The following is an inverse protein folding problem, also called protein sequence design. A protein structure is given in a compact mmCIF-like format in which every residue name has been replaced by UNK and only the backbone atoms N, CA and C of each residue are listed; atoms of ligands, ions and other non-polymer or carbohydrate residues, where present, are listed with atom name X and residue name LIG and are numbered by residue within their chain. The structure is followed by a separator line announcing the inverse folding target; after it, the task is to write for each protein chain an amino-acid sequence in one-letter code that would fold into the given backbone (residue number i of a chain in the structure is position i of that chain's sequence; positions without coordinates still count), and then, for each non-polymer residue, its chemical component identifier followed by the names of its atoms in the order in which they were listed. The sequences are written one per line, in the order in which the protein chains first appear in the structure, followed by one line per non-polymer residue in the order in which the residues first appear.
data_IF_809494435235
#
_entry.id   IF_809494435235
#
_cell.length_a   1.000
_cell.length_b   1.000
_cell.length_c   1.000
_cell.angle_alpha   90.00
_cell.angle_beta   90.00
_cell.angle_gamma   90.00
#
_symmetry.space_group_name_H-M   'P 1'
#
loop_
_entity.id
_entity.type
_entity.pdbx_description
1 polymer ?
#
# COMPACT_ATOMS: atom_id res chain seq x y z
N UNK A 1 4.75 39.91 27.26
CA UNK A 1 4.51 38.58 26.81
C UNK A 1 5.08 37.77 25.94
N UNK A 2 5.79 38.71 24.63
CA UNK A 2 6.32 37.69 23.08
C UNK A 2 7.57 37.42 23.09
N UNK A 3 8.12 36.65 24.26
CA UNK A 3 10.09 36.59 23.89
C UNK A 3 10.28 34.80 23.83
N UNK A 4 9.42 34.34 24.31
CA UNK A 4 10.00 32.58 24.34
C UNK A 4 9.50 31.60 23.24
N UNK A 5 9.12 32.27 21.88
CA UNK A 5 8.47 31.40 20.89
C UNK A 5 9.47 31.66 19.87
N UNK A 6 10.82 32.57 19.65
CA UNK A 6 11.20 32.94 19.23
C UNK A 6 12.94 31.52 19.64
N UNK A 7 13.49 31.53 20.50
CA UNK A 7 14.00 30.96 21.04
C UNK A 7 14.39 29.20 20.41
N UNK A 8 13.22 28.63 20.59
CA UNK A 8 12.80 27.46 20.00
C UNK A 8 13.08 27.31 18.90
N UNK A 9 13.03 28.38 17.49
CA UNK A 9 13.62 28.00 16.45
C UNK A 9 15.03 28.12 16.21
N UNK A 10 15.67 28.76 16.54
CA UNK A 10 17.01 28.87 16.67
C UNK A 10 17.93 27.92 17.30
N UNK A 11 17.51 26.90 18.38
CA UNK A 11 17.95 25.62 18.60
C UNK A 11 18.15 24.67 17.71
N UNK A 12 17.44 24.60 15.87
CA UNK A 12 17.32 23.51 15.38
C UNK A 12 18.82 24.11 13.97
N UNK A 13 19.60 25.00 14.81
CA UNK A 13 20.69 25.54 13.08
C UNK A 13 21.94 25.53 13.93
N UNK A 14 22.38 24.39 14.36
CA UNK A 14 23.96 24.10 14.43
C UNK A 14 23.96 22.65 14.60
N UNK A 15 23.35 21.59 13.83
CA UNK A 15 23.68 20.16 13.20
C UNK A 15 24.95 20.81 12.45
N UNK A 16 26.10 20.69 12.30
CA UNK A 16 26.58 20.46 11.29
C UNK A 16 26.48 19.57 9.89
N UNK A 17 27.05 20.39 8.72
CA UNK A 17 26.49 19.21 7.60
C UNK A 17 27.12 17.88 7.75
N UNK A 18 27.88 17.45 8.08
CA UNK A 18 28.39 15.90 8.63
C UNK A 18 27.22 15.30 9.31
N UNK A 19 26.78 16.01 10.07
CA UNK A 19 25.51 15.11 11.21
C UNK A 19 24.40 15.19 9.97
N UNK A 20 23.88 16.28 9.37
CA UNK A 20 22.96 16.11 8.56
C UNK A 20 23.06 14.83 7.21
N UNK A 21 24.30 14.59 7.02
CA UNK A 21 23.84 14.08 5.71
C UNK A 21 24.74 12.45 6.14
N UNK A 22 25.19 12.28 8.00
CA UNK A 22 25.37 11.34 8.28
C UNK A 22 23.70 10.81 8.42
N UNK A 23 23.15 11.46 8.98
CA UNK A 23 21.48 11.16 9.26
C UNK A 23 20.95 10.98 7.99
N UNK A 24 20.79 11.81 7.34
CA UNK A 24 20.33 11.65 5.89
C UNK A 24 20.70 10.22 5.47
N UNK A 25 22.19 9.79 5.18
CA UNK A 25 22.91 8.63 4.99
C UNK A 25 22.28 7.52 5.79
N UNK A 26 22.18 7.57 6.95
CA UNK A 26 21.59 6.37 7.78
C UNK A 26 20.10 6.53 7.16
N UNK A 27 19.06 7.64 6.94
CA UNK A 27 17.75 7.33 6.55
C UNK A 27 17.83 6.54 5.11
N UNK A 28 18.81 6.79 4.17
CA UNK A 28 19.16 6.40 2.97
C UNK A 28 19.46 5.06 2.70
N UNK A 29 20.43 4.67 3.80
CA UNK A 29 21.12 3.44 3.86
C UNK A 29 19.51 2.56 4.10
N UNK A 30 18.50 2.91 5.53
CA UNK A 30 17.72 2.03 5.82
C UNK A 30 16.57 2.17 4.87
N UNK A 31 16.25 3.14 4.11
CA UNK A 31 15.63 2.49 2.56
C UNK A 31 16.24 1.65 1.47
N UNK A 32 17.26 2.18 0.94
CA UNK A 32 17.81 1.25 0.48
C UNK A 32 17.72 -0.62 0.64
N UNK A 33 17.79 -0.95 1.94
CA UNK A 33 17.25 -2.46 2.22
C UNK A 33 16.11 -2.84 2.18
N UNK A 34 15.09 -1.85 2.78
CA UNK A 34 13.61 -2.33 1.44
C UNK A 34 13.39 -2.40 0.41
N UNK A 35 14.49 -2.15 -0.72
CA UNK A 35 14.35 -2.67 -1.81
C UNK A 35 14.41 -3.83 -2.34
N UNK A 36 15.03 -4.84 -1.99
CA UNK A 36 15.34 -6.15 -1.93
C UNK A 36 14.73 -6.99 -0.86
N UNK A 37 13.36 -7.36 -1.44
CA UNK A 37 12.42 -8.45 -0.71
C UNK A 37 13.88 -9.94 -1.48
N UNK A 38 13.45 -10.98 -0.62
CA UNK A 38 13.53 -12.51 -0.44
C UNK A 38 14.96 -13.03 0.29
N UNK A 39 15.63 -12.41 0.80
CA UNK A 39 17.24 -13.07 1.45
C UNK A 39 17.15 -12.86 3.36
N UNK A 40 16.61 -11.80 4.19
CA UNK A 40 16.63 -11.50 4.94
C UNK A 40 15.67 -12.23 6.25
N UNK A 41 16.13 -13.76 5.89
CA UNK A 41 16.31 -14.53 7.25
C UNK A 41 17.23 -14.81 8.20
N UNK A 42 18.33 -14.80 7.40
CA UNK A 42 19.68 -15.38 7.69
C UNK A 42 20.93 -14.27 8.40
N UNK A 43 20.77 -13.09 8.25
CA UNK A 43 22.09 -12.34 8.34
C UNK A 43 21.90 -11.04 8.99
N UNK A 44 20.22 -11.15 9.66
CA UNK A 44 20.17 -10.46 10.78
C UNK A 44 20.24 -10.84 11.94
N UNK A 45 20.54 -12.03 12.65
CA UNK A 45 20.69 -12.17 14.25
C UNK A 45 22.19 -11.50 14.36
N UNK A 46 23.34 -11.04 13.42
CA UNK A 46 24.39 -10.50 13.65
C UNK A 46 24.15 -8.97 14.12
N UNK A 47 23.10 -8.38 13.25
CA UNK A 47 23.39 -7.13 12.82
C UNK A 47 22.27 -6.61 13.94
N UNK A 48 21.47 -6.96 14.19
CA UNK A 48 20.26 -6.29 15.15
C UNK A 48 21.12 -6.54 16.71
N UNK A 49 22.14 -6.90 17.12
CA UNK A 49 22.63 -7.49 18.51
C UNK A 49 23.27 -5.67 18.65
N UNK A 50 23.51 -5.44 17.77
CA UNK A 50 24.88 -3.94 18.45
C UNK A 50 24.09 -2.43 18.44
N UNK A 51 22.44 -2.23 17.79
CA UNK A 51 21.64 -1.21 17.72
C UNK A 51 21.00 -1.68 18.87
N UNK A 52 20.66 -2.43 19.69
CA UNK A 52 19.54 -2.65 20.74
C UNK A 52 19.77 -2.01 21.90
N UNK A 53 21.03 -1.05 22.32
CA UNK A 53 21.55 -0.86 23.32
C UNK A 53 20.90 0.71 23.79
N UNK A 54 20.31 1.42 22.98
CA UNK A 54 19.69 2.71 22.69
C UNK A 54 18.72 2.98 22.38
N UNK A 55 17.35 3.57 23.27
CA UNK A 55 16.04 4.13 22.93
C UNK A 55 15.81 5.04 21.53
N UNK A 56 17.38 5.19 20.52
CA UNK A 56 17.40 5.77 19.34
C UNK A 56 17.06 4.33 18.26
N UNK A 57 18.04 3.60 18.65
CA UNK A 57 17.93 2.10 17.80
C UNK A 57 16.27 1.73 17.80
N UNK A 58 15.69 1.65 19.08
CA UNK A 58 14.16 0.93 19.16
C UNK A 58 13.10 1.74 17.92
N UNK A 59 13.56 3.04 17.94
CA UNK A 59 12.65 4.16 17.38
C UNK A 59 12.97 3.68 15.38
N UNK A 60 14.04 3.75 15.40
CA UNK A 60 14.63 3.41 13.69
C UNK A 60 13.96 1.72 13.56
N UNK A 61 14.46 0.88 14.40
CA UNK A 61 13.86 -0.40 13.72
C UNK A 61 12.26 -0.11 13.33
N UNK A 62 11.73 0.48 14.24
CA UNK A 62 10.20 0.77 14.67
C UNK A 62 9.34 1.27 12.78
N UNK A 63 10.31 2.73 12.80
CA UNK A 63 9.99 3.04 11.43
C UNK A 63 10.15 2.40 10.11
N UNK A 64 11.24 1.52 10.33
CA UNK A 64 11.96 0.22 9.39
C UNK A 64 10.83 -0.55 9.15
N UNK A 65 10.43 -1.01 10.11
CA UNK A 65 9.36 -2.26 9.93
C UNK A 65 8.09 -1.46 9.38
N UNK A 66 7.62 0.02 10.00
CA UNK A 66 6.49 0.35 9.39
C UNK A 66 6.29 0.61 7.60
N UNK A 67 7.80 1.28 7.06
CA UNK A 67 7.93 1.44 5.77
C UNK A 67 7.46 0.25 5.12
N UNK A 68 8.55 -0.95 5.31
CA UNK A 68 8.32 -2.44 4.82
C UNK A 68 6.63 -2.79 4.66
N UNK A 69 6.03 -2.48 6.30
CA UNK A 69 4.60 -2.88 5.79
C UNK A 69 3.97 -1.64 4.46
N UNK A 70 3.95 -0.84 4.71
CA UNK A 70 3.37 0.11 4.17
C UNK A 70 3.89 -0.04 2.53
N UNK A 71 4.82 -0.39 2.17
CA UNK A 71 5.58 -1.26 0.84
C UNK A 71 4.48 -2.38 0.22
N UNK A 72 4.13 -3.54 1.43
CA UNK A 72 3.65 -4.61 1.23
C UNK A 72 1.72 -4.25 0.76
N UNK A 73 1.45 -2.86 1.32
CA UNK A 73 0.42 -2.50 1.60
C UNK A 73 -0.20 -1.83 -0.12
N UNK A 74 1.61 -0.78 -0.28
CA UNK A 74 0.94 -0.56 -1.53
C UNK A 74 1.27 -1.04 -2.45
N UNK A 75 1.98 -2.29 -2.36
CA UNK A 75 1.96 -3.20 -3.64
C UNK A 75 0.43 -3.94 -3.54
N UNK A 76 -0.16 -4.56 -2.90
CA UNK A 76 -1.85 -5.19 -2.88
C UNK A 76 -2.32 -3.96 -3.32
N UNK A 77 -2.43 -2.67 -2.95
CA UNK A 77 -3.20 -1.46 -3.63
C UNK A 77 -3.12 -1.73 -5.36
N UNK A 78 -1.55 -2.09 -5.92
CA UNK A 78 -1.67 -1.75 -7.05
C UNK A 78 -1.87 -3.03 -7.85
N UNK A 79 -1.89 -4.06 -7.13
CA UNK A 79 -2.67 -5.59 -7.55
C UNK A 79 -4.17 -5.07 -7.87
N UNK A 80 -4.78 -4.56 -6.91
CA UNK A 80 -6.21 -4.14 -6.86
C UNK A 80 -6.30 -3.02 -7.80
N UNK A 81 -5.69 -2.08 -8.04
CA UNK A 81 -5.55 -1.22 -9.37
C UNK A 81 -5.62 -2.33 -10.51
N UNK A 82 -5.08 -3.10 -10.95
CA UNK A 82 -4.64 -4.39 -12.03
C UNK A 82 -6.17 -4.61 -11.95
N UNK A 83 -7.05 -5.36 -11.69
CA UNK A 83 -8.25 -5.81 -12.01
C UNK A 83 -9.71 -4.70 -11.66
N UNK A 84 -9.31 -3.65 -11.50
CA UNK A 84 -10.38 -2.30 -11.66
C UNK A 84 -10.54 -2.00 -12.98
N UNK A 85 -11.73 -2.07 -14.17
CA UNK A 85 -11.93 -1.35 -15.18
C UNK A 85 -11.72 0.11 -15.39
N UNK A 86 -11.33 0.48 -16.77
CA UNK A 86 -11.03 1.54 -17.10
C UNK A 86 -10.03 2.10 -15.78
N UNK A 87 -9.18 1.53 -14.76
CA UNK A 87 -8.44 2.13 -13.93
C UNK A 87 -7.00 2.37 -14.94
N UNK A 88 -6.54 1.01 -16.20
CA UNK A 88 -6.04 1.17 -17.64
C UNK A 88 -6.12 2.25 -18.43
N UNK A 89 -4.77 3.07 -18.92
CA UNK A 89 -4.88 3.48 -20.10
C UNK A 89 -3.24 3.98 -20.29
N UNK A 90 -2.68 4.37 -21.41
CA UNK A 90 -1.52 4.93 -21.66
C UNK A 90 -1.72 6.51 -21.22
N UNK A 91 -2.89 7.29 -21.30
CA UNK A 91 -3.13 8.46 -20.68
C UNK A 91 -3.37 8.97 -19.34
N UNK A 92 -4.12 7.92 -18.59
CA UNK A 92 -4.63 7.79 -17.37
C UNK A 92 -3.65 7.39 -16.43
N UNK A 93 -3.86 9.06 -15.55
CA UNK A 93 -2.52 8.96 -14.56
C UNK A 93 -3.06 8.04 -13.29
N UNK A 94 -1.96 7.33 -12.31
CA UNK A 94 -2.67 6.39 -11.57
C UNK A 94 -3.81 7.04 -10.33
N UNK A 95 -4.71 5.79 -10.09
CA UNK A 95 -5.45 6.45 -9.08
C UNK A 95 -5.39 6.50 -8.27
N UNK A 96 -5.66 7.35 -7.18
CA UNK A 96 -5.38 7.95 -5.74
C UNK A 96 -6.23 6.64 -4.63
N UNK A 97 -5.38 6.40 -3.59
CA UNK A 97 -6.06 5.09 -2.52
C UNK A 97 -7.62 5.22 -2.75
N UNK A 98 -8.36 6.20 -2.35
CA UNK A 98 -9.58 6.77 -1.82
C UNK A 98 -10.36 6.22 -3.54
N UNK A 99 -9.74 6.42 -4.72
CA UNK A 99 -10.61 6.20 -5.48
C UNK A 99 -10.50 4.91 -6.07
N UNK A 100 -9.04 4.23 -5.54
CA UNK A 100 -9.19 2.69 -5.94
C UNK A 100 -10.34 1.75 -5.25
N UNK A 101 -10.29 2.17 -3.82
CA UNK A 101 -10.91 1.66 -2.75
C UNK A 101 -12.61 1.40 -3.98
N UNK A 102 -12.76 3.28 -3.94
CA UNK A 102 -14.12 3.18 -4.31
C UNK A 102 -14.61 3.06 -5.94
N UNK A 103 -13.75 2.46 -6.80
CA UNK A 103 -14.17 2.02 -7.56
C UNK A 103 -14.04 -0.04 -7.44
N UNK A 104 -13.31 -0.34 -6.46
CA UNK A 104 -13.63 -1.49 -6.49
C UNK A 104 -14.79 -1.84 -5.90
N UNK A 105 -15.29 -0.87 -4.88
CA UNK A 105 -16.40 -1.48 -4.37
C UNK A 105 -17.83 -0.83 -5.21
N UNK A 106 -17.25 -0.46 -6.24
CA UNK A 106 -18.51 -0.25 -6.97
C UNK A 106 -18.39 -1.58 -8.01
N UNK A 107 -17.12 -1.91 -8.58
CA UNK A 107 -17.09 -3.22 -9.82
C UNK A 107 -17.70 -4.05 -8.96
N UNK A 108 -17.22 -4.32 -7.72
CA UNK A 108 -18.10 -5.57 -7.29
C UNK A 108 -19.31 -5.59 -6.75
N UNK A 109 -20.35 -4.69 -6.36
CA UNK A 109 -21.39 -4.29 -6.83
C UNK A 109 -21.87 -4.47 -7.85
N UNK A 110 -21.46 -4.02 -9.02
CA UNK A 110 -21.85 -4.03 -10.32
C UNK A 110 -21.81 -5.67 -11.04
N UNK A 111 -20.52 -6.19 -10.76
CA UNK A 111 -20.70 -8.12 -10.87
C UNK A 111 -21.73 -8.44 -9.90
N UNK A 112 -21.75 -8.35 -8.56
CA UNK A 112 -22.28 -9.18 -8.18
C UNK A 112 -24.06 -9.59 -8.78
N UNK A 113 -24.70 -7.94 -8.97
CA UNK A 113 -25.99 -7.80 -9.58
C UNK A 113 -25.89 -8.09 -11.28
N UNK A 114 -25.03 -7.94 -12.07
CA UNK A 114 -24.64 -9.06 -13.14
C UNK A 114 -24.36 -10.60 -13.13
N UNK A 115 -24.44 -10.96 -12.21
CA UNK A 115 -24.30 -12.60 -12.17
C UNK A 115 -25.96 -12.71 -11.88
N UNK A 116 -26.40 -11.83 -10.97
CA UNK A 116 -27.80 -12.46 -10.33
C UNK A 116 -29.22 -12.19 -11.55
N UNK A 117 -28.99 -11.11 -12.31
CA UNK A 117 -29.45 -10.55 -14.21
C UNK A 117 -29.30 -12.22 -14.76
N UNK A 118 -27.79 -12.78 -14.91
CA UNK A 118 -27.33 -13.79 -15.89
C UNK A 118 -28.76 -14.90 -15.37
N UNK A 119 -28.50 -15.46 -13.79
CA UNK A 119 -28.89 -16.34 -13.49
C UNK A 119 -30.42 -16.36 -13.65
N UNK A 120 -31.17 -15.35 -13.45
CA UNK A 120 -32.55 -15.30 -13.83
C UNK A 120 -32.96 -15.39 -15.29
N UNK A 121 -31.90 -14.53 -15.71
CA UNK A 121 -31.98 -15.58 -17.73
C UNK A 121 -32.12 -16.85 -18.17
N UNK A 122 -30.73 -17.69 -16.98
CA UNK A 122 -30.69 -19.22 -17.61
C UNK A 122 -32.10 -19.49 -17.07
N UNK A 123 -32.52 -19.09 -16.20
CA UNK A 123 -33.40 -19.46 -15.75
C UNK A 123 -34.70 -19.83 -16.18
N UNK A 124 -34.77 -18.10 -16.56
CA UNK A 124 -36.31 -18.32 -17.94
C UNK A 124 -36.31 -19.18 -19.16
N UNK A 125 -35.03 -18.99 -19.85
CA UNK A 125 -34.73 -20.06 -20.93
C UNK A 125 -35.07 -21.12 -21.05
N UNK A 126 -34.16 -21.69 -19.62
CA UNK A 126 -34.92 -23.37 -19.35
C UNK A 126 -36.18 -23.33 -19.01
N UNK A 127 -37.00 -22.92 -18.55
CA UNK A 127 -38.27 -22.67 -18.24
C UNK A 127 -39.01 -22.63 -19.63
N UNK A 128 -38.67 -21.51 -20.86
CA UNK A 128 -39.05 -21.89 -21.89
C UNK A 128 -38.61 -23.43 -22.82
N UNK A 129 -37.79 -23.47 -22.44
CA UNK A 129 -37.32 -24.99 -23.44
C UNK A 129 -38.02 -26.17 -22.76
N UNK A 130 -38.66 -26.56 -21.60
CA UNK A 130 -39.32 -26.84 -21.28
C UNK A 130 -40.31 -27.13 -21.56
N UNK A 131 -41.05 -25.92 -21.79
CA UNK A 131 -42.73 -25.88 -22.42
C UNK A 131 -43.11 -25.97 -23.68
N UNK A 132 -41.59 -25.79 -24.72
CA UNK A 132 -41.29 -25.67 -26.15
C UNK A 132 -41.92 -27.56 -26.34
N UNK A 133 -40.92 -28.41 -25.33
CA UNK A 133 -40.61 -29.81 -25.72
C UNK A 133 -42.47 -30.50 -25.19
N UNK A 134 -43.48 -29.51 -24.75
CA UNK A 134 -44.50 -30.45 -24.66
C UNK A 134 -45.12 -29.66 -25.95
N UNK A 135 -45.12 -29.33 -26.90
CA UNK A 135 -46.21 -28.81 -27.77
C UNK A 135 -46.11 -29.52 -28.71
N UNK A 136 -44.89 -30.30 -29.28
CA UNK A 136 -44.84 -31.54 -30.69
C UNK A 136 -45.04 -32.70 -30.18
#
# INVERSE_FOLDING_TARGET
MHRSATYCITAARTESRAKRQAKLFLFLKSDIFCINQDRIIHSDFSIHHQMTSSETGARLSINLRERCRMHDLNEALDDLRAVIPYAHGGSVRKLSKIATLLLAKNHIIMQSKAIDELRQLVTTLRAQNSVKSTED
#
